data_IF_852323765675
#
_entry.id   IF_852323765675
#
_cell.length_a   1.000
_cell.length_b   1.000
_cell.length_c   1.000
_cell.angle_alpha   90.00
_cell.angle_beta   90.00
_cell.angle_gamma   90.00
#
_symmetry.space_group_name_H-M   'P 1'
#
loop_
_entity.id
_entity.type
_entity.pdbx_description
1 polymer ?
#
# COMPACT_ATOMS: atom_id res chain seq x y z
N UNK A 1 -11.51 -36.32 10.69
CA UNK A 1 -11.20 -35.89 9.01
C UNK A 1 -12.59 -35.17 8.53
N UNK A 2 -12.91 -33.80 8.87
CA UNK A 2 -14.19 -33.21 8.44
C UNK A 2 -13.93 -31.74 9.10
N UNK A 3 -12.99 -31.29 8.90
CA UNK A 3 -13.13 -29.62 9.84
C UNK A 3 -12.50 -28.83 9.00
N UNK A 4 -11.72 -28.84 7.89
CA UNK A 4 -11.19 -28.08 6.88
C UNK A 4 -12.30 -27.64 5.42
N UNK A 5 -13.49 -28.11 5.44
CA UNK A 5 -14.91 -27.63 4.56
C UNK A 5 -15.53 -26.48 5.51
N UNK A 6 -15.75 -26.53 7.00
CA UNK A 6 -16.70 -25.20 7.30
C UNK A 6 -16.36 -24.18 7.35
N UNK A 7 -14.38 -24.37 7.95
CA UNK A 7 -13.33 -23.00 8.27
C UNK A 7 -13.55 -22.11 6.62
N UNK A 8 -13.19 -23.16 5.92
CA UNK A 8 -13.10 -22.56 4.68
C UNK A 8 -14.42 -21.35 4.44
N UNK A 9 -15.59 -22.37 4.16
CA UNK A 9 -16.87 -21.53 3.76
C UNK A 9 -16.88 -20.20 4.43
N UNK A 10 -16.20 -20.28 5.85
CA UNK A 10 -16.60 -19.48 7.07
C UNK A 10 -15.46 -18.27 6.26
N UNK A 11 -14.27 -18.42 5.61
CA UNK A 11 -13.51 -17.39 5.12
C UNK A 11 -13.94 -16.89 4.09
N UNK A 12 -14.31 -17.35 3.00
CA UNK A 12 -15.05 -16.81 1.90
C UNK A 12 -16.19 -15.76 2.34
N UNK A 13 -17.03 -16.23 3.30
CA UNK A 13 -18.12 -15.58 3.51
C UNK A 13 -17.84 -14.41 4.32
N UNK A 14 -16.81 -14.53 4.93
CA UNK A 14 -16.12 -13.25 5.43
C UNK A 14 -15.17 -12.23 4.30
N UNK A 15 -14.67 -12.92 3.55
CA UNK A 15 -13.89 -11.84 2.64
C UNK A 15 -14.88 -11.79 1.71
N UNK A 16 -16.32 -11.70 1.19
CA UNK A 16 -17.44 -11.36 0.28
C UNK A 16 -18.22 -10.22 1.20
N UNK A 17 -17.85 -10.68 2.66
CA UNK A 17 -18.51 -9.04 3.46
C UNK A 17 -17.54 -8.16 3.38
N UNK A 18 -16.17 -8.38 3.32
CA UNK A 18 -15.21 -7.54 3.32
C UNK A 18 -15.29 -6.29 1.89
N UNK A 19 -15.59 -7.04 1.03
CA UNK A 19 -15.15 -6.75 -0.11
C UNK A 19 -16.00 -6.29 -0.20
N UNK A 20 -18.07 -6.47 -0.14
CA UNK A 20 -18.68 -5.43 -0.31
C UNK A 20 -19.00 -4.21 0.82
N UNK A 21 -18.04 -4.13 1.87
CA UNK A 21 -17.81 -3.27 2.63
C UNK A 21 -17.11 -1.94 1.97
N UNK A 22 -15.89 -2.55 1.38
CA UNK A 22 -14.66 -2.00 0.85
C UNK A 22 -15.60 -1.22 -0.14
N UNK A 23 -15.90 -1.35 -1.14
CA UNK A 23 -16.32 -0.98 -1.98
C UNK A 23 -17.60 -0.05 -1.93
N UNK A 24 -18.07 0.38 -0.86
CA UNK A 24 -18.84 1.48 -0.30
C UNK A 24 -18.27 2.07 0.89
N UNK A 25 -16.66 2.00 0.68
CA UNK A 25 -16.05 3.48 1.41
C UNK A 25 -16.13 4.31 0.52
N UNK A 26 -16.09 5.87 0.89
CA UNK A 26 -15.39 6.68 0.20
C UNK A 26 -14.31 6.80 -0.52
N UNK A 27 -13.46 7.82 -1.43
CA UNK A 27 -12.33 7.67 -1.90
C UNK A 27 -11.07 7.51 -0.69
N UNK A 28 -10.45 6.66 -1.11
CA UNK A 28 -9.18 6.54 -0.60
C UNK A 28 -8.73 7.70 0.67
N UNK A 29 -8.14 9.32 -0.33
CA UNK A 29 -8.04 10.17 0.69
C UNK A 29 -9.24 10.83 1.98
N UNK A 30 -10.34 10.62 1.21
CA UNK A 30 -11.49 10.34 2.38
C UNK A 30 -11.36 9.64 3.33
N UNK A 31 -11.54 8.20 3.16
CA UNK A 31 -11.16 7.40 3.94
C UNK A 31 -9.61 7.28 5.43
N UNK A 32 -8.96 8.19 4.93
CA UNK A 32 -7.90 8.49 5.35
C UNK A 32 -7.50 9.75 6.39
N UNK A 33 -8.97 10.36 5.98
CA UNK A 33 -9.00 11.49 7.10
C UNK A 33 -9.68 11.12 8.24
N UNK A 34 -9.04 11.99 9.46
CA UNK A 34 -8.92 11.42 10.69
C UNK A 34 -10.03 11.42 11.21
N UNK A 35 -11.29 11.86 10.82
CA UNK A 35 -12.73 11.42 11.57
C UNK A 35 -13.31 10.52 10.71
N UNK A 36 -13.35 10.35 9.68
CA UNK A 36 -13.48 9.05 9.00
C UNK A 36 -12.70 7.46 9.22
N UNK A 37 -11.42 7.95 9.12
CA UNK A 37 -10.65 6.64 9.90
C UNK A 37 -11.51 6.88 11.43
N UNK A 38 -11.00 7.27 12.03
CA UNK A 38 -11.34 7.49 13.55
C UNK A 38 -12.82 6.67 13.94
N UNK A 39 -13.95 6.90 13.40
CA UNK A 39 -15.31 5.95 12.98
C UNK A 39 -14.72 4.79 12.40
N UNK A 40 -14.08 4.57 11.27
CA UNK A 40 -13.89 3.22 10.63
C UNK A 40 -12.72 1.63 11.70
N UNK A 41 -12.17 2.54 12.31
CA UNK A 41 -11.42 2.24 13.43
C UNK A 41 -11.75 1.72 14.85
N UNK A 42 -13.45 2.25 14.76
CA UNK A 42 -13.88 2.19 16.76
C UNK A 42 -14.77 0.89 16.49
N UNK A 43 -14.89 -0.08 17.48
CA UNK A 43 -15.40 -1.41 17.48
C UNK A 43 -16.41 -1.58 17.28
N UNK A 44 -16.58 -2.58 16.02
CA UNK A 44 -17.23 -2.93 15.22
C UNK A 44 -17.48 -3.28 13.52
N UNK A 45 -16.18 -2.62 12.98
CA UNK A 45 -16.49 -2.01 11.98
C UNK A 45 -14.55 -2.46 11.03
N UNK A 46 -13.83 -2.48 11.86
CA UNK A 46 -12.27 -3.13 11.27
C UNK A 46 -12.37 -3.99 10.23
N UNK A 47 -12.23 -3.21 9.09
CA UNK A 47 -12.50 -3.89 7.73
C UNK A 47 -10.62 -3.77 7.08
N UNK A 48 -10.07 -2.60 7.35
CA UNK A 48 -8.56 -2.31 7.21
C UNK A 48 -7.77 -2.52 7.77
N UNK A 49 -6.95 -3.34 8.29
CA UNK A 49 -6.02 -3.24 9.67
C UNK A 49 -4.77 -2.38 9.52
N UNK A 50 -4.85 -1.30 9.86
CA UNK A 50 -3.79 -0.51 9.78
C UNK A 50 -2.44 -0.41 11.11
N UNK A 51 -2.55 -1.54 11.43
CA UNK A 51 -1.83 -1.73 13.09
C UNK A 51 -2.67 -1.18 13.93
N UNK A 52 -4.19 -1.18 13.87
CA UNK A 52 -5.19 -0.48 14.96
C UNK A 52 -6.06 -1.51 14.94
N UNK A 53 -7.12 -1.88 15.90
CA UNK A 53 -6.29 -1.97 17.46
C UNK A 53 -4.72 -2.76 17.34
N UNK A 54 -4.32 -2.70 18.17
CA UNK A 54 -2.59 -3.10 19.04
C UNK A 54 -2.52 -4.66 18.54
N UNK A 55 -3.55 -5.30 18.51
CA UNK A 55 -3.71 -6.78 18.28
C UNK A 55 -4.41 -7.14 16.84
N UNK A 56 -4.43 -6.39 15.97
CA UNK A 56 -4.55 -6.60 14.80
C UNK A 56 -3.64 -6.93 14.11
N UNK A 57 -2.85 -7.97 14.64
CA UNK A 57 -1.65 -8.59 13.67
C UNK A 57 -1.67 -9.69 13.23
N UNK A 58 -1.89 -9.58 12.24
CA UNK A 58 -2.08 -10.84 10.79
C UNK A 58 -1.06 -11.56 10.91
N UNK A 59 -0.99 -12.65 10.45
CA UNK A 59 0.10 -13.35 9.76
C UNK A 59 1.27 -12.86 9.25
N UNK A 60 2.49 -12.92 9.77
CA UNK A 60 3.64 -12.12 9.26
C UNK A 60 3.72 -12.30 7.37
N UNK A 61 3.75 -11.47 7.31
CA UNK A 61 4.20 -11.55 5.36
C UNK A 61 5.17 -12.43 5.21
N UNK A 62 6.36 -12.19 6.15
CA UNK A 62 7.67 -13.18 5.69
C UNK A 62 6.97 -14.61 5.34
N UNK A 63 5.68 -15.20 5.93
CA UNK A 63 5.49 -16.59 5.78
C UNK A 63 4.59 -16.54 4.25
N UNK A 64 4.14 -15.18 3.48
CA UNK A 64 3.28 -15.26 1.94
C UNK A 64 5.00 -14.94 1.32
N UNK A 65 5.53 -14.33 1.38
CA UNK A 65 6.89 -14.23 0.39
C UNK A 65 7.76 -13.97 1.27
N UNK A 66 9.15 -14.87 0.68
CA UNK A 66 10.37 -14.72 1.56
C UNK A 66 10.98 -13.24 1.12
N UNK A 67 10.76 -12.49 0.35
CA UNK A 67 11.28 -11.08 -0.21
C UNK A 67 10.75 -10.23 1.22
N UNK A 68 9.96 -10.16 1.89
CA UNK A 68 9.49 -9.40 3.10
C UNK A 68 10.35 -10.00 4.38
N UNK A 69 10.97 -10.92 4.83
CA UNK A 69 12.01 -11.49 5.18
C UNK A 69 13.33 -10.90 4.61
N UNK A 70 13.93 -11.37 3.89
CA UNK A 70 14.87 -10.62 2.73
C UNK A 70 14.83 -9.08 3.44
N UNK A 71 13.53 -8.60 3.20
CA UNK A 71 13.73 -6.98 3.11
C UNK A 71 14.18 -6.74 4.69
N UNK A 72 13.17 -7.32 5.51
CA UNK A 72 13.74 -6.87 6.75
C UNK A 72 14.97 -7.20 7.72
N UNK A 73 15.29 -8.51 7.13
CA UNK A 73 17.04 -8.72 7.40
C UNK A 73 17.45 -7.80 6.77
N UNK A 74 17.58 -7.40 5.83
CA UNK A 74 18.51 -6.38 4.96
C UNK A 74 18.26 -4.95 6.29
N UNK A 75 17.12 -4.38 5.99
CA UNK A 75 17.03 -3.31 6.61
C UNK A 75 17.61 -2.75 8.12
N UNK A 76 17.70 -4.49 9.16
CA UNK A 76 17.97 -4.29 10.34
C UNK A 76 19.69 -4.78 10.06
N UNK A 77 20.30 -4.54 9.37
CA UNK A 77 21.71 -5.00 9.48
C UNK A 77 22.70 -3.62 9.00
N UNK A 78 22.40 -3.24 10.21
CA UNK A 78 23.95 -2.61 10.04
C UNK A 78 25.17 -2.65 9.37
N UNK A 79 25.72 -3.93 9.21
CA UNK A 79 26.82 -4.36 8.64
C UNK A 79 26.56 -4.48 7.02
N UNK A 80 24.94 -3.80 6.45
CA UNK A 80 24.77 -4.20 4.92
C UNK A 80 25.89 -3.14 4.29
N UNK A 81 26.47 -4.27 3.58
CA UNK A 81 27.78 -2.88 2.54
C UNK A 81 26.38 -2.24 1.16
N UNK A 82 26.18 -0.77 1.88
CA UNK A 82 25.65 -0.41 0.24
C UNK A 82 26.42 0.33 -0.82
N UNK A 83 26.38 0.13 -1.52
CA UNK A 83 27.29 0.96 -2.78
C UNK A 83 27.37 2.16 -2.80
N UNK A 84 28.28 2.59 -3.43
CA UNK A 84 28.51 4.15 -4.46
C UNK A 84 26.89 4.61 -5.00
N UNK A 85 26.53 3.40 -6.00
CA UNK A 85 25.14 4.35 -6.63
C UNK A 85 23.82 3.98 -5.76
N UNK A 86 23.76 3.38 -5.09
CA UNK A 86 22.56 3.36 -3.95
C UNK A 86 22.69 4.60 -3.11
N UNK A 87 23.67 4.88 -2.47
CA UNK A 87 24.21 5.83 -1.55
C UNK A 87 23.83 6.99 -2.04
N UNK A 88 24.88 7.56 -3.26
CA UNK A 88 23.98 8.68 -3.90
C UNK A 88 22.66 8.85 -4.45
N UNK A 89 22.30 7.68 -5.20
CA UNK A 89 20.51 7.86 -5.29
C UNK A 89 20.23 8.06 -3.49
N UNK A 90 20.54 7.44 -2.55
CA UNK A 90 19.44 7.91 -1.84
C UNK A 90 19.77 9.66 -0.99
N UNK A 91 20.84 10.20 -1.29
CA UNK A 91 21.02 11.41 -1.25
C UNK A 91 20.56 12.56 -2.11
N UNK A 92 20.29 11.97 -3.35
CA UNK A 92 19.80 12.50 -4.39
C UNK A 92 18.13 12.53 -4.03
N UNK A 93 17.46 11.40 -3.74
CA UNK A 93 16.25 11.21 -3.39
C UNK A 93 16.04 12.15 -1.56
N UNK A 94 16.44 11.80 -0.93
CA UNK A 94 16.36 12.63 0.26
C UNK A 94 16.21 14.50 -0.16
N UNK A 95 17.45 14.75 -0.69
CA UNK A 95 17.91 16.22 -1.15
C UNK A 95 16.15 16.95 -1.92
N UNK A 96 15.73 15.59 -2.86
CA UNK A 96 14.90 16.39 -3.78
C UNK A 96 13.32 16.41 -3.13
N UNK A 97 13.39 15.26 -2.38
CA UNK A 97 12.14 15.69 -1.18
C UNK A 97 12.08 16.12 -0.07
N UNK A 98 13.38 16.81 -0.12
CA UNK A 98 12.74 17.79 0.86
C UNK A 98 12.51 19.05 0.35
N UNK A 99 12.26 19.13 -0.53
CA UNK A 99 12.38 20.63 -1.37
C UNK A 99 10.76 20.90 -1.33
N UNK A 100 10.21 22.07 -1.19
CA UNK A 100 9.07 22.39 -0.98
C UNK A 100 8.60 22.75 -2.83
N UNK A 101 7.20 21.90 -3.33
CA UNK A 101 6.85 21.76 -4.33
C UNK A 101 5.42 22.43 -4.33
N UNK A 102 5.38 22.99 -5.59
CA UNK A 102 3.61 24.13 -5.77
C UNK A 102 2.64 23.37 -6.06
N UNK A 103 2.96 22.05 -6.60
CA UNK A 103 1.18 21.15 -6.06
C UNK A 103 1.80 19.85 -6.11
N UNK A 104 1.15 18.70 -5.64
CA UNK A 104 1.25 16.97 -5.06
C UNK A 104 1.83 16.38 -6.79
N UNK A 105 1.04 17.23 -8.01
CA UNK A 105 1.44 16.51 -8.83
C UNK A 105 3.65 16.78 -9.64
N UNK A 106 3.63 17.81 -9.22
CA UNK A 106 5.03 17.99 -9.33
C UNK A 106 5.89 17.29 -8.48
N UNK A 107 5.94 16.94 -7.52
CA UNK A 107 6.20 16.48 -6.54
C UNK A 107 6.30 14.68 -6.44
N UNK A 108 5.18 14.15 -7.35
CA UNK A 108 4.90 12.53 -7.60
C UNK A 108 5.49 12.68 -8.76
N UNK A 109 5.73 13.05 -9.60
CA UNK A 109 6.93 13.27 -10.86
C UNK A 109 8.09 13.01 -10.34
N UNK A 110 8.73 14.02 -9.40
CA UNK A 110 10.03 14.02 -9.02
C UNK A 110 10.51 12.55 -7.81
N UNK A 111 9.17 12.02 -7.73
CA UNK A 111 9.47 10.86 -6.75
C UNK A 111 8.92 9.75 -7.99
N UNK A 112 8.54 9.53 -9.01
CA UNK A 112 8.36 8.76 -10.19
C UNK A 112 9.89 8.07 -10.51
N UNK A 113 10.63 9.68 -10.95
CA UNK A 113 11.74 9.80 -11.61
C UNK A 113 12.95 9.04 -10.99
N UNK A 114 12.94 9.57 -9.21
CA UNK A 114 13.94 8.97 -8.44
C UNK A 114 13.41 6.81 -8.22
N UNK A 115 12.17 6.49 -8.19
CA UNK A 115 11.75 5.34 -7.98
C UNK A 115 11.81 4.19 -9.74
N UNK A 116 11.92 5.25 -10.66
CA UNK A 116 12.16 4.73 -11.87
C UNK A 116 13.65 4.19 -11.63
N UNK A 117 14.36 5.63 -11.35
CA UNK A 117 16.28 5.18 -11.56
C UNK A 117 16.29 4.01 -10.69
N UNK A 118 15.74 4.02 -9.07
CA UNK A 118 16.42 2.56 -8.30
C UNK A 118 15.72 1.28 -8.61
N UNK A 119 14.44 0.86 -9.34
CA UNK A 119 14.17 -0.39 -9.04
C UNK A 119 14.46 -0.64 -11.04
N UNK A 120 14.23 0.48 -11.65
CA UNK A 120 14.67 -0.10 -13.59
C UNK A 120 13.11 -0.22 -13.49
N UNK A 121 12.09 0.27 -12.93
CA UNK A 121 10.46 0.18 -13.68
C UNK A 121 9.71 1.49 -13.81
N UNK A 122 8.61 1.41 -14.72
CA UNK A 122 8.00 2.40 -14.66
C UNK A 122 6.99 2.31 -13.34
N UNK A 123 6.66 3.75 -13.28
CA UNK A 123 5.48 3.64 -11.99
C UNK A 123 4.61 4.36 -12.70
N UNK A 124 3.20 3.78 -12.57
CA UNK A 124 1.89 4.30 -13.25
C UNK A 124 1.16 4.56 -12.21
N UNK A 125 0.17 5.95 -12.31
CA UNK A 125 -0.95 6.04 -11.64
C UNK A 125 -1.88 5.19 -11.80
N UNK A 126 -3.07 4.33 -11.41
CA UNK A 126 -3.84 3.75 -11.75
C UNK A 126 -4.92 4.74 -11.17
N UNK A 127 -6.26 4.98 -11.77
CA UNK A 127 -7.55 5.11 -12.00
C UNK A 127 -8.18 3.71 -11.73
N UNK A 128 -9.28 3.82 -10.50
CA UNK A 128 -9.85 2.68 -10.31
C UNK A 128 -11.51 3.44 -10.72
N UNK A 129 -12.46 2.17 -10.58
CA UNK A 129 -13.85 2.36 -11.23
C UNK A 129 -14.74 3.38 -10.78
N UNK A 130 -14.54 4.07 -9.44
CA UNK A 130 -14.96 4.79 -8.79
C UNK A 130 -14.28 6.57 -9.02
N UNK A 131 -13.39 6.16 -10.17
CA UNK A 131 -12.64 7.54 -10.81
C UNK A 131 -11.48 8.05 -9.37
N UNK A 132 -11.64 7.27 -7.83
CA UNK A 132 -10.29 7.50 -7.28
C UNK A 132 -9.08 6.88 -7.95
N UNK A 133 -7.79 7.55 -7.76
CA UNK A 133 -6.50 6.97 -8.20
C UNK A 133 -5.70 7.62 -6.89
N UNK A 134 -4.40 6.38 -7.07
CA UNK A 134 -2.90 6.62 -6.29
C UNK A 134 -2.34 7.25 -6.83
N UNK A 135 -0.77 7.64 -6.09
CA UNK A 135 -0.20 8.58 -6.54
C UNK A 135 0.90 7.56 -7.35
N UNK A 136 0.98 6.11 -7.15
CA UNK A 136 2.04 5.35 -8.25
C UNK A 136 1.99 4.02 -7.57
N UNK A 137 1.97 2.95 -8.71
CA UNK A 137 2.13 2.06 -8.36
C UNK A 137 3.03 1.10 -9.35
N UNK A 138 3.59 -0.20 -8.58
CA UNK A 138 4.17 -1.09 -9.95
C UNK A 138 3.23 -2.69 -10.05
N UNK A 139 3.21 -3.22 -11.04
CA UNK A 139 1.87 -4.12 -11.76
C UNK A 139 3.11 -5.11 -11.94
N UNK A 140 2.44 -6.63 -12.08
CA UNK A 140 3.35 -7.60 -12.60
C UNK A 140 2.06 -8.09 -13.14
N UNK A 141 1.60 -8.23 -14.54
CA UNK A 141 1.01 -9.02 -15.57
C UNK A 141 0.83 -10.78 -14.97
N UNK A 142 -0.23 -11.36 -14.49
CA UNK A 142 0.01 -12.80 -14.61
C UNK A 142 -1.24 -13.25 -15.29
N UNK A 143 -1.10 -13.65 -16.56
CA UNK A 143 -2.04 -14.48 -17.40
C UNK A 143 -3.03 -12.92 -17.53
N UNK A 144 -4.48 -13.11 -17.50
CA UNK A 144 -5.27 -12.13 -17.64
C UNK A 144 -5.48 -11.32 -16.13
N UNK A 145 -4.82 -10.57 -15.30
CA UNK A 145 -5.07 -10.70 -13.86
C UNK A 145 -3.20 -9.51 -13.82
N UNK A 146 -3.79 -8.21 -13.08
CA UNK A 146 -2.61 -7.55 -12.68
C UNK A 146 -2.42 -7.61 -11.32
N UNK A 147 -1.07 -8.01 -10.64
CA UNK A 147 -0.88 -7.91 -9.57
C UNK A 147 0.02 -6.61 -8.74
N UNK A 148 -0.47 -6.21 -7.62
CA UNK A 148 -0.04 -4.48 -7.51
C UNK A 148 1.68 -5.38 -6.52
N UNK A 149 2.60 -5.08 -6.86
CA UNK A 149 3.40 -5.42 -5.93
C UNK A 149 4.21 -4.15 -4.95
N UNK A 150 3.77 -3.34 -5.69
CA UNK A 150 4.18 -1.55 -5.21
C UNK A 150 2.98 -0.89 -4.69
N UNK A 151 2.52 -0.26 -4.47
CA UNK A 151 1.78 1.01 -4.01
C UNK A 151 2.32 2.22 -3.23
N UNK A 152 2.03 3.48 -4.05
CA UNK A 152 2.50 4.85 -3.62
C UNK A 152 1.52 5.80 -3.33
N UNK A 153 1.90 6.11 -2.40
CA UNK A 153 0.70 7.74 -2.13
C UNK A 153 1.89 8.76 -1.49
N UNK A 154 1.65 10.18 -1.80
CA UNK A 154 2.55 10.80 -1.74
C UNK A 154 1.64 12.22 -1.04
N UNK A 155 2.20 12.91 -0.19
CA UNK A 155 1.83 14.13 0.14
C UNK A 155 2.91 15.20 -0.01
N UNK A 156 2.52 16.37 -0.25
CA UNK A 156 3.73 17.66 -0.21
C UNK A 156 4.02 18.20 1.17
N UNK A 157 3.64 17.41 2.14
CA UNK A 157 3.97 17.50 3.61
C UNK A 157 3.04 17.02 4.34
N UNK A 158 3.88 16.36 5.61
CA UNK A 158 2.94 15.91 7.21
C UNK A 158 1.71 17.40 7.69
N UNK A 159 0.69 16.70 7.19
CA UNK A 159 -0.64 17.08 7.54
C UNK A 159 -1.49 17.86 6.57
N UNK A 160 -0.50 17.75 5.47
CA UNK A 160 -1.38 18.42 3.80
C UNK A 160 -2.53 17.26 3.85
N UNK A 161 -3.78 17.89 3.35
CA UNK A 161 -4.91 17.05 2.69
C UNK A 161 -5.59 16.44 3.74
N UNK A 162 -5.36 16.51 5.13
CA UNK A 162 -6.08 16.20 6.44
C UNK A 162 -6.77 14.70 6.71
N UNK A 163 -4.67 13.93 5.95
CA UNK A 163 -5.27 12.45 5.79
C UNK A 163 -3.82 12.27 5.94
N UNK A 164 -3.22 10.97 6.15
CA UNK A 164 -2.39 10.70 6.64
C UNK A 164 -1.14 9.13 5.15
N UNK A 165 -0.58 9.34 4.73
CA UNK A 165 -0.41 9.24 3.43
C UNK A 165 -0.49 7.26 3.51
N UNK A 166 -0.22 7.02 4.63
CA UNK A 166 -0.04 5.25 5.05
C UNK A 166 -1.39 5.15 4.92
N UNK A 167 -2.27 5.72 6.06
CA UNK A 167 -3.74 4.92 5.93
C UNK A 167 -4.74 5.20 4.38
N UNK A 168 -4.13 6.26 3.48
CA UNK A 168 -4.70 6.48 2.63
C UNK A 168 -4.47 5.44 1.16
N UNK A 169 -2.95 4.79 1.60
CA UNK A 169 -2.27 3.77 0.79
C UNK A 169 -3.25 2.21 1.21
N UNK A 170 -3.33 2.67 2.07
CA UNK A 170 -4.63 1.26 2.59
C UNK A 170 -5.66 1.32 1.98
N UNK A 171 -5.91 2.12 2.47
CA UNK A 171 -7.20 2.16 1.44
C UNK A 171 -7.51 2.18 0.00
N UNK A 172 -6.32 2.65 -0.62
CA UNK A 172 -6.39 2.37 -2.08
C UNK A 172 -5.94 1.16 -2.43
N UNK A 173 -4.67 0.27 -1.56
CA UNK A 173 -4.17 -1.03 -1.95
C UNK A 173 -5.91 -1.68 -1.59
N UNK A 174 -7.07 -1.87 -0.47
CA UNK A 174 -7.91 -2.60 -0.76
C UNK A 174 -9.10 -2.21 -1.74
N UNK A 175 -9.40 -1.14 -2.13
CA UNK A 175 -9.91 -0.43 -3.34
C UNK A 175 -9.43 -0.93 -4.57
N UNK A 176 -8.42 -1.54 -4.49
CA UNK A 176 -8.02 -1.90 -5.84
C UNK A 176 -8.28 -3.34 -5.84
N UNK A 177 -7.70 -4.33 -5.11
CA UNK A 177 -8.51 -5.36 -5.17
C UNK A 177 -9.92 -6.00 -4.84
N UNK A 178 -10.68 -5.08 -4.26
CA UNK A 178 -12.11 -5.20 -4.35
C UNK A 178 -12.81 -4.88 -5.27
N UNK A 179 -12.44 -4.55 -6.56
CA UNK A 179 -12.70 -4.19 -8.00
C UNK A 179 -13.15 -5.63 -8.58
N UNK A 180 -14.45 -5.38 -9.34
CA UNK A 180 -15.09 -6.53 -9.76
C UNK A 180 -14.24 -7.56 -10.69
N UNK A 181 -13.22 -6.66 -11.40
CA UNK A 181 -12.88 -7.42 -12.49
C UNK A 181 -11.27 -8.30 -11.80
N UNK A 182 -11.22 -8.13 -10.15
CA UNK A 182 -10.07 -8.76 -9.31
C UNK A 182 -10.76 -9.98 -8.09
N UNK A 183 -11.86 -10.14 -8.44
CA UNK A 183 -12.94 -10.92 -7.50
C UNK A 183 -11.97 -12.53 -7.26
N UNK A 184 -11.76 -12.63 -8.65
CA UNK A 184 -11.31 -14.03 -9.04
C UNK A 184 -9.84 -14.21 -8.19
N UNK A 185 -9.07 -13.20 -8.27
CA UNK A 185 -7.71 -12.95 -7.51
C UNK A 185 -7.71 -13.01 -6.26
N UNK A 186 -8.50 -12.74 -5.51
CA UNK A 186 -9.16 -12.60 -4.14
C UNK A 186 -9.11 -13.77 -3.62
N UNK A 187 -9.99 -14.93 -4.26
CA UNK A 187 -10.09 -16.25 -3.87
C UNK A 187 -8.94 -17.37 -4.03
N UNK A 188 -7.76 -16.67 -4.52
CA UNK A 188 -6.75 -17.54 -5.48
C UNK A 188 -5.44 -17.20 -4.60
N UNK A 189 -4.97 -16.26 -4.22
CA UNK A 189 -3.71 -15.10 -3.48
C UNK A 189 -4.30 -14.51 -2.39
N UNK A 190 -3.36 -14.43 -1.65
CA UNK A 190 -3.07 -13.41 -0.31
C UNK A 190 -2.30 -12.13 -0.73
N UNK A 191 -1.83 -11.98 -2.03
CA UNK A 191 -1.33 -10.65 -2.83
C UNK A 191 -0.49 -9.84 -1.89
N UNK A 192 0.36 -10.20 -1.49
CA UNK A 192 1.31 -9.30 -0.92
C UNK A 192 2.15 -8.29 -1.70
N UNK A 193 2.26 -7.18 -0.50
CA UNK A 193 2.29 -6.13 -1.77
C UNK A 193 3.16 -5.20 -0.61
N UNK A 194 4.32 -4.33 -1.14
CA UNK A 194 4.46 -3.10 -0.44
C UNK A 194 4.36 -2.08 -0.34
N UNK A 195 4.04 -0.93 0.37
CA UNK A 195 2.90 0.25 0.67
C UNK A 195 4.43 1.37 0.95
N UNK A 196 4.18 2.10 0.04
CA UNK A 196 4.92 3.50 -0.04
C UNK A 196 4.27 4.54 0.66
N UNK A 197 4.51 4.91 1.90
CA UNK A 197 3.60 6.96 2.20
C UNK A 197 4.85 7.76 2.26
N UNK A 198 4.84 8.49 1.50
CA UNK A 198 5.43 9.55 1.43
C UNK A 198 4.96 10.92 2.10
N UNK A 199 5.81 11.75 2.65
CA UNK A 199 5.00 13.14 2.95
C UNK A 199 6.51 14.01 3.64
N UNK A 200 6.38 15.06 2.29
CA UNK A 200 7.72 15.94 3.12
C UNK A 200 8.95 14.84 2.06
N UNK A 201 9.74 15.31 3.09
CA UNK A 201 11.38 13.99 2.86
C UNK A 201 10.64 12.82 3.52
N UNK A 202 9.79 12.55 4.63
CA UNK A 202 9.58 11.93 5.37
C UNK A 202 8.86 10.41 3.89
N UNK A 203 9.37 9.52 4.44
CA UNK A 203 9.02 8.14 3.70
C UNK A 203 9.01 6.76 5.11
N UNK A 204 8.02 6.22 4.50
CA UNK A 204 7.52 5.10 5.03
C UNK A 204 7.36 3.86 4.38
N UNK A 205 7.72 2.75 4.67
CA UNK A 205 7.59 1.25 3.90
C UNK A 205 6.86 0.72 4.69
N UNK A 206 6.02 0.15 4.22
CA UNK A 206 4.72 -0.94 4.80
C UNK A 206 4.69 -2.07 3.79
N UNK A 207 3.91 -3.37 4.38
CA UNK A 207 3.71 -4.20 3.56
C UNK A 207 2.60 -5.37 4.64
#
# INVERSE_FOLDING_TARGET
VSTGSSSKRNYEEEQNINVKKIRHYPSPSSFAQIDYLYESQQKNTQDILIHRPSSCVSMPLILYDPVFFMFKSAFNNEGLIIDKEHNQWTLECINTMAKFYPNEKLRQKKFHELIRKLLAKDVKVLVLDDKSSNDGTCELDFHSYSVLYLLIEIKNEIGIGKCDPTAQAAASYAKFYTQEKNEKLLKVCNLPCFIIGLAGPWICILG
#
